data_IF_461819486467
#
_entry.id   IF_461819486467
#
_cell.length_a   1.000
_cell.length_b   1.000
_cell.length_c   1.000
_cell.angle_alpha   90.00
_cell.angle_beta   90.00
_cell.angle_gamma   90.00
#
_symmetry.space_group_name_H-M   'P 1'
#
loop_
_entity.id
_entity.type
_entity.pdbx_description
1 polymer ?
#
# COMPACT_ATOMS: atom_id res chain seq x y z
N UNK A 1 -41.75 30.23 21.93
CA UNK A 1 -41.69 29.16 20.45
C UNK A 1 -40.18 29.10 20.34
N UNK A 2 -39.68 28.14 21.14
CA UNK A 2 -38.06 27.99 20.98
C UNK A 2 -38.11 26.10 20.62
N UNK A 3 -37.83 25.95 19.22
CA UNK A 3 -37.28 24.46 18.78
C UNK A 3 -37.83 24.48 17.44
N UNK A 4 -36.75 23.69 16.95
CA UNK A 4 -36.15 23.25 15.29
C UNK A 4 -35.53 24.35 14.53
N UNK A 5 -34.24 24.97 14.84
CA UNK A 5 -33.72 24.88 14.07
C UNK A 5 -31.87 24.08 13.88
N UNK A 6 -32.11 22.81 14.40
CA UNK A 6 -30.89 22.21 14.56
C UNK A 6 -30.78 21.08 14.18
N UNK A 7 -31.13 20.45 13.02
CA UNK A 7 -31.04 19.28 12.56
C UNK A 7 -31.11 19.30 10.74
N UNK A 8 -29.89 20.07 10.32
CA UNK A 8 -29.52 19.42 8.72
C UNK A 8 -28.05 20.01 8.38
N UNK A 9 -27.42 19.76 9.29
CA UNK A 9 -25.65 20.65 8.60
C UNK A 9 -25.23 19.57 9.01
N UNK A 10 -25.48 18.24 8.90
CA UNK A 10 -24.71 17.24 9.15
C UNK A 10 -24.39 16.13 8.14
N UNK A 11 -24.89 16.52 6.93
CA UNK A 11 -24.99 15.23 5.59
C UNK A 11 -24.47 15.71 4.26
N UNK A 12 -23.82 17.16 4.27
CA UNK A 12 -23.01 17.35 3.01
C UNK A 12 -21.58 18.14 2.84
N UNK A 13 -20.92 17.62 2.77
CA UNK A 13 -19.36 18.03 2.68
C UNK A 13 -19.50 19.22 2.02
N UNK A 14 -18.74 20.20 2.85
CA UNK A 14 -18.03 21.66 2.24
C UNK A 14 -17.33 21.18 1.65
N UNK A 15 -17.30 21.75 0.51
CA UNK A 15 -16.42 21.97 -0.77
C UNK A 15 -15.70 23.44 -0.55
N UNK A 16 -14.55 22.93 0.24
CA UNK A 16 -13.66 24.37 0.50
C UNK A 16 -12.55 24.09 -0.53
N UNK A 17 -12.61 25.11 -1.39
CA UNK A 17 -11.33 25.73 -2.47
C UNK A 17 -10.16 25.73 -0.87
N UNK A 18 -9.52 24.31 -1.30
CA UNK A 18 -8.28 24.58 -1.02
C UNK A 18 -7.79 22.95 -0.06
N UNK A 19 -7.72 21.77 -0.55
CA UNK A 19 -6.27 21.21 -0.34
C UNK A 19 -6.15 19.64 -1.43
N UNK A 20 -5.86 20.50 -2.63
CA UNK A 20 -6.31 19.58 -4.57
C UNK A 20 -5.15 18.52 -4.27
N UNK A 21 -4.24 17.84 -3.57
CA UNK A 21 -3.34 17.14 -3.43
C UNK A 21 -3.83 15.70 -3.19
N UNK A 22 -4.83 15.69 -1.92
CA UNK A 22 -4.41 14.47 -1.69
C UNK A 22 -6.22 13.53 -1.99
N UNK A 23 -6.84 12.28 -1.85
CA UNK A 23 -7.31 11.92 -1.82
C UNK A 23 -7.66 11.06 -0.56
N UNK A 24 -8.83 10.82 -0.21
CA UNK A 24 -8.77 10.21 1.70
C UNK A 24 -10.10 9.73 1.62
N UNK A 25 -10.50 8.97 2.33
CA UNK A 25 -11.49 8.38 3.17
C UNK A 25 -11.44 8.60 4.51
N UNK A 26 -12.37 9.55 5.03
CA UNK A 26 -12.28 9.33 6.78
C UNK A 26 -12.93 8.34 7.28
N UNK A 27 -13.50 8.12 8.60
CA UNK A 27 -13.67 7.14 9.21
C UNK A 27 -14.85 6.01 8.61
N UNK A 28 -14.75 4.99 8.40
CA UNK A 28 -15.80 3.89 7.60
C UNK A 28 -15.72 2.40 8.27
N UNK A 29 -16.35 1.98 8.89
CA UNK A 29 -16.52 0.89 9.28
C UNK A 29 -16.22 -0.28 8.75
N UNK A 30 -15.45 -1.28 9.61
CA UNK A 30 -15.21 -2.49 9.26
C UNK A 30 -15.35 -3.54 10.54
N UNK A 31 -14.92 -5.06 10.65
CA UNK A 31 -15.36 -6.09 11.24
C UNK A 31 -14.96 -5.75 12.99
N UNK A 32 -14.31 -4.66 13.46
CA UNK A 32 -13.30 -4.52 14.26
C UNK A 32 -13.13 -3.58 14.83
N UNK A 33 -13.90 -2.60 13.95
CA UNK A 33 -13.62 -0.68 14.06
C UNK A 33 -13.79 -0.36 13.32
N UNK A 34 -13.12 0.92 12.94
CA UNK A 34 -13.06 1.74 12.11
C UNK A 34 -11.76 1.76 11.49
N UNK A 35 -11.73 2.84 10.46
CA UNK A 35 -10.53 2.49 8.93
C UNK A 35 -10.74 4.23 8.34
N UNK A 36 -9.75 4.71 8.00
CA UNK A 36 -9.45 5.39 7.56
C UNK A 36 -7.91 5.40 6.36
N UNK A 37 -8.29 5.92 5.66
CA UNK A 37 -7.33 5.77 4.08
C UNK A 37 -6.99 7.21 3.65
N UNK A 38 -6.13 7.27 2.97
CA UNK A 38 -5.65 8.63 2.37
C UNK A 38 -4.25 8.38 1.40
N UNK A 39 -4.38 9.06 0.48
CA UNK A 39 -3.53 8.94 -0.95
C UNK A 39 -2.52 10.28 -1.33
N UNK A 40 -2.00 10.21 -1.54
CA UNK A 40 -1.19 12.04 -2.04
C UNK A 40 -0.61 10.95 -3.53
N UNK A 41 -0.40 11.79 -4.67
CA UNK A 41 0.26 11.28 -6.29
C UNK A 41 1.31 12.44 -6.23
N UNK A 42 2.74 11.66 -6.00
CA UNK A 42 3.90 12.72 -6.59
C UNK A 42 4.16 11.86 -8.49
N UNK A 43 4.19 10.89 -8.64
CA UNK A 43 4.39 10.37 -10.03
C UNK A 43 3.28 11.08 -10.99
N UNK A 44 3.61 10.86 -12.44
CA UNK A 44 2.82 11.05 -13.32
C UNK A 44 1.45 10.27 -13.36
N UNK A 45 1.42 9.47 -13.52
CA UNK A 45 0.37 8.43 -13.19
C UNK A 45 0.64 7.73 -11.89
N UNK A 46 -0.45 8.03 -11.09
CA UNK A 46 -0.19 7.02 -9.28
C UNK A 46 0.07 5.68 -9.56
N UNK A 47 1.00 5.65 -8.96
CA UNK A 47 1.67 4.09 -9.18
C UNK A 47 1.30 3.28 -7.85
N UNK A 48 0.91 3.66 -6.84
CA UNK A 48 0.20 3.09 -5.53
C UNK A 48 -0.91 3.00 -5.65
N UNK A 49 -1.79 2.24 -4.89
CA UNK A 49 -3.26 1.10 -5.03
C UNK A 49 -3.39 1.02 -3.22
N UNK A 50 -4.48 0.94 -3.26
CA UNK A 50 -4.80 1.06 -1.58
C UNK A 50 -6.08 0.30 -1.87
N UNK A 51 -6.46 -0.32 -0.96
CA UNK A 51 -8.12 -1.04 -0.57
C UNK A 51 -8.25 -1.71 0.64
N UNK A 52 -9.34 -1.00 1.04
CA UNK A 52 -9.63 -1.99 2.12
C UNK A 52 -11.19 -2.77 1.70
N UNK A 53 -11.58 -4.30 2.20
CA UNK A 53 -12.70 -4.79 1.94
C UNK A 53 -13.18 -5.35 3.12
N UNK A 54 -13.88 -5.04 3.96
CA UNK A 54 -14.79 -5.62 5.03
C UNK A 54 -15.94 -6.50 4.27
N UNK A 55 -15.97 -7.56 5.22
CA UNK A 55 -16.72 -8.39 5.12
C UNK A 55 -17.44 -8.68 6.72
N UNK A 56 -18.56 -9.10 7.02
CA UNK A 56 -19.19 -9.35 8.58
C UNK A 56 -18.03 -10.21 9.43
N UNK A 57 -17.15 -10.76 8.65
CA UNK A 57 -16.22 -12.36 9.56
C UNK A 57 -14.88 -11.61 9.35
N UNK A 58 -14.50 -10.74 8.02
CA UNK A 58 -13.19 -10.49 8.24
C UNK A 58 -12.97 -8.98 7.86
N UNK A 59 -12.02 -8.40 7.79
CA UNK A 59 -11.29 -6.99 6.98
C UNK A 59 -9.69 -7.60 6.59
N UNK A 60 -9.89 -7.26 5.35
CA UNK A 60 -8.82 -7.37 4.21
C UNK A 60 -8.49 -5.83 4.25
N UNK A 61 -6.87 -5.91 3.86
CA UNK A 61 -5.92 -4.91 3.81
C UNK A 61 -5.01 -4.76 3.01
N UNK A 62 -4.81 -3.62 1.91
CA UNK A 62 -3.89 -4.12 0.82
C UNK A 62 -3.02 -2.47 0.46
N UNK A 63 -1.59 -2.72 0.48
CA UNK A 63 -1.54 -1.55 -0.34
C UNK A 63 0.01 -2.18 -1.07
N UNK A 64 -0.21 -1.47 -2.16
CA UNK A 64 0.86 -2.00 -3.52
C UNK A 64 1.15 -0.61 -3.89
N UNK A 65 2.57 -0.72 -3.65
CA UNK A 65 3.30 0.26 -4.01
C UNK A 65 4.64 -0.42 -4.99
N UNK A 66 3.64 0.28 -6.20
CA UNK A 66 3.71 0.06 -7.80
C UNK A 66 5.14 0.76 -8.79
N UNK A 67 5.81 0.33 -9.00
CA UNK A 67 7.17 0.66 -10.06
C UNK A 67 6.91 0.42 -11.34
N UNK A 68 7.94 1.49 -12.16
CA UNK A 68 7.95 0.62 -13.63
C UNK A 68 6.71 0.94 -14.48
N UNK A 69 5.61 1.24 -14.16
CA UNK A 69 4.37 1.60 -14.64
C UNK A 69 3.52 1.37 -12.77
N UNK A 70 1.94 1.45 -13.88
CA UNK A 70 0.85 1.71 -12.43
C UNK A 70 0.42 0.07 -12.86
N UNK A 71 0.64 -0.60 -14.27
CA UNK A 71 0.04 -2.49 -14.72
C UNK A 71 -0.06 -3.69 -13.17
N UNK A 72 1.32 -3.43 -12.55
CA UNK A 72 0.92 -4.79 -11.58
C UNK A 72 0.32 -4.38 -10.08
N UNK A 73 0.66 -2.81 -9.28
CA UNK A 73 0.11 -2.64 -8.47
C UNK A 73 -1.76 -2.50 -8.50
N UNK A 74 -2.20 -2.21 -10.02
CA UNK A 74 -3.28 -2.15 -10.01
C UNK A 74 -4.00 -3.53 -10.64
N UNK A 75 -3.62 -4.55 -11.07
CA UNK A 75 -3.75 -6.17 -11.00
C UNK A 75 -3.49 -6.73 -9.48
N UNK A 76 -3.06 -6.24 -8.87
CA UNK A 76 -2.75 -7.04 -7.99
C UNK A 76 -3.98 -6.57 -6.99
N UNK A 77 -4.28 -5.44 -7.00
CA UNK A 77 -5.58 -4.51 -6.31
C UNK A 77 -6.79 -5.46 -6.59
N UNK A 78 -6.76 -5.56 -8.04
CA UNK A 78 -8.17 -6.58 -8.85
C UNK A 78 -7.83 -7.90 -8.51
N UNK A 79 -6.73 -8.31 -8.64
CA UNK A 79 -7.19 -10.14 -8.68
C UNK A 79 -6.97 -10.61 -7.35
N UNK A 80 -6.23 -9.95 -6.18
CA UNK A 80 -5.14 -10.72 -5.29
C UNK A 80 -6.73 -10.99 -3.85
N UNK A 81 -7.31 -10.05 -3.41
CA UNK A 81 -8.60 -10.55 -2.82
C UNK A 81 -9.57 -11.53 -3.48
N UNK A 82 -9.98 -11.69 -4.87
CA UNK A 82 -10.82 -12.80 -5.48
C UNK A 82 -10.17 -13.54 -4.70
N UNK A 83 -8.42 -14.36 -5.50
CA UNK A 83 -7.74 -15.47 -4.88
C UNK A 83 -7.66 -15.58 -3.86
N UNK A 84 -7.87 -14.44 -2.55
CA UNK A 84 -7.79 -15.14 -1.60
C UNK A 84 -9.45 -15.81 -0.73
N UNK A 85 -10.32 -15.17 -1.26
CA UNK A 85 -11.43 -15.18 -1.44
C UNK A 85 -11.94 -16.67 -1.71
N UNK A 86 -11.45 -17.09 -2.79
CA UNK A 86 -11.40 -18.14 -3.43
C UNK A 86 -10.27 -19.35 -2.65
N UNK A 87 -9.43 -19.02 -1.74
CA UNK A 87 -8.67 -20.12 -1.62
C UNK A 87 -8.93 -20.23 -0.02
N UNK A 88 -9.48 -19.29 0.53
CA UNK A 88 -10.16 -19.14 1.95
C UNK A 88 -11.56 -20.06 1.93
N UNK A 89 -12.36 -19.76 1.19
CA UNK A 89 -13.50 -20.28 1.24
C UNK A 89 -13.05 -22.44 0.56
N UNK A 90 -11.75 -22.93 -0.25
CA UNK A 90 -11.54 -24.04 -0.47
C UNK A 90 -11.08 -24.82 0.93
N UNK A 91 -10.44 -24.16 1.86
CA UNK A 91 -9.57 -24.43 2.91
C UNK A 91 -10.61 -24.21 4.55
N UNK A 92 -11.56 -23.86 4.20
CA UNK A 92 -12.30 -22.97 5.23
C UNK A 92 -12.29 -22.43 6.21
N UNK A 93 -11.72 -21.59 5.76
CA UNK A 93 -10.75 -20.25 6.60
C UNK A 93 -9.88 -19.58 6.10
N UNK A 94 -9.63 -18.35 7.08
CA UNK A 94 -8.20 -17.39 6.05
C UNK A 94 -6.96 -17.77 7.45
N UNK A 95 -5.93 -18.53 6.35
CA UNK A 95 -4.35 -19.04 7.19
C UNK A 95 -3.48 -18.31 6.22
N UNK A 96 -1.96 -18.31 7.15
CA UNK A 96 -0.97 -17.78 6.21
C UNK A 96 -0.85 -18.70 5.06
N UNK A 97 -1.17 -19.90 4.77
CA UNK A 97 -1.00 -21.05 3.44
C UNK A 97 -2.13 -20.08 2.47
N UNK A 98 -3.44 -20.00 2.81
CA UNK A 98 -4.48 -18.98 1.73
C UNK A 98 -3.58 -18.02 1.40
N UNK A 99 -3.51 -17.38 2.22
CA UNK A 99 -2.11 -15.71 1.83
C UNK A 99 -1.31 -15.86 1.13
N UNK A 100 -0.76 -16.96 0.83
CA UNK A 100 0.29 -16.99 0.21
C UNK A 100 0.24 -18.29 -0.79
N UNK A 101 -0.67 -18.84 -0.87
CA UNK A 101 -1.44 -19.38 -2.57
C UNK A 101 -1.96 -18.09 -2.77
N UNK A 102 -2.96 -17.24 -2.60
CA UNK A 102 -3.78 -16.24 -3.08
C UNK A 102 -2.52 -15.46 -3.80
N UNK A 103 -1.56 -15.00 -3.04
CA UNK A 103 0.20 -14.23 -3.86
C UNK A 103 0.36 -14.95 -4.74
N UNK A 104 1.06 -16.54 -4.84
CA UNK A 104 1.54 -16.87 -5.72
C UNK A 104 0.30 -17.01 -7.26
N UNK A 105 -0.78 -17.34 -6.73
CA UNK A 105 -1.75 -17.37 -8.08
C UNK A 105 -1.99 -16.33 -8.45
N UNK A 106 -1.79 -14.95 -7.80
CA UNK A 106 -1.41 -13.67 -8.35
C UNK A 106 -0.34 -12.83 -9.24
N UNK A 107 0.44 -13.78 -8.96
CA UNK A 107 1.47 -13.45 -9.13
C UNK A 107 1.78 -14.67 -10.58
N UNK A 108 1.48 -15.73 -10.83
CA UNK A 108 1.41 -16.33 -11.94
C UNK A 108 0.76 -15.89 -13.15
N UNK A 109 -0.51 -15.73 -12.44
CA UNK A 109 -1.38 -14.54 -13.53
C UNK A 109 -0.73 -13.58 -14.00
N UNK A 110 -0.45 -12.97 -13.49
CA UNK A 110 0.19 -11.67 -14.00
C UNK A 110 1.46 -12.05 -14.54
N UNK A 111 2.38 -13.13 -14.37
CA UNK A 111 3.21 -13.44 -15.36
C UNK A 111 2.89 -13.58 -16.74
N UNK A 112 1.93 -14.52 -16.81
CA UNK A 112 0.98 -14.78 -17.93
C UNK A 112 0.48 -13.67 -18.65
N UNK A 113 0.01 -12.32 -18.16
CA UNK A 113 -0.33 -11.41 -18.87
C UNK A 113 1.21 -10.65 -19.53
N UNK A 114 1.84 -10.95 -18.63
CA UNK A 114 3.29 -10.53 -19.24
C UNK A 114 4.14 -11.06 -20.33
N UNK A 115 3.96 -12.21 -20.54
CA UNK A 115 3.92 -13.55 -21.46
C UNK A 115 3.79 -12.61 -22.89
N UNK A 116 2.04 -12.59 -22.47
CA UNK A 116 0.97 -12.22 -23.36
C UNK A 116 1.12 -11.15 -24.65
N UNK A 117 1.75 -10.22 -23.56
CA UNK A 117 1.64 -8.62 -23.70
C UNK A 117 3.26 -8.25 -24.07
N UNK A 118 4.02 -8.97 -23.71
CA UNK A 118 5.90 -8.70 -24.05
C UNK A 118 6.09 -8.56 -25.81
N UNK A 119 5.21 -9.36 -26.63
CA UNK A 119 5.83 -8.90 -27.96
C UNK A 119 5.40 -7.75 -28.42
N UNK A 120 4.13 -7.18 -28.06
CA UNK A 120 3.71 -5.82 -27.97
C UNK A 120 3.79 -4.68 -27.41
N UNK A 121 4.39 -4.81 -26.02
CA UNK A 121 4.31 -3.96 -24.87
C UNK A 121 5.50 -4.67 -24.06
N UNK A 122 6.78 -4.65 -24.33
CA UNK A 122 7.81 -5.54 -23.71
C UNK A 122 8.27 -4.46 -22.35
N UNK A 123 7.86 -3.59 -22.36
CA UNK A 123 8.33 -2.27 -20.72
C UNK A 123 7.12 -3.16 -19.80
N UNK A 124 6.55 -3.68 -20.27
CA UNK A 124 5.35 -4.65 -19.04
C UNK A 124 6.23 -5.86 -18.66
N UNK A 125 7.37 -6.48 -18.96
CA UNK A 125 8.12 -7.25 -18.11
C UNK A 125 8.83 -5.90 -16.87
N UNK A 126 9.09 -4.95 -16.97
CA UNK A 126 9.58 -3.80 -15.67
C UNK A 126 9.08 -3.61 -15.10
N UNK A 127 7.64 -4.01 -15.32
CA UNK A 127 6.19 -3.56 -13.85
C UNK A 127 6.38 -4.49 -12.77
N UNK A 128 6.47 -3.85 -12.12
CA UNK A 128 6.32 -4.48 -10.64
C UNK A 128 5.31 -4.31 -9.46
N UNK A 129 5.05 -4.55 -7.99
CA UNK A 129 4.84 -3.81 -7.03
C UNK A 129 4.99 -4.57 -5.86
N UNK A 130 5.46 -3.77 -5.36
CA UNK A 130 5.91 -3.83 -3.52
C UNK A 130 4.50 -4.26 -3.12
N UNK A 131 3.89 -5.55 -2.14
CA UNK A 131 2.41 -6.15 -1.80
C UNK A 131 2.74 -6.45 -0.36
N UNK A 132 2.15 -5.44 0.54
CA UNK A 132 1.56 -5.68 1.73
C UNK A 132 -0.18 -5.68 1.67
N UNK A 133 -0.10 -6.99 2.20
CA UNK A 133 -1.33 -7.37 2.58
C UNK A 133 -1.77 -8.05 4.50
N UNK A 134 -2.82 -7.04 5.03
CA UNK A 134 -3.38 -7.85 6.07
C UNK A 134 -4.56 -8.20 6.10
N UNK A 135 -5.07 -9.31 7.26
CA UNK A 135 -6.40 -10.15 7.53
C UNK A 135 -6.25 -9.84 8.46
N UNK A 136 -7.68 -9.63 9.44
CA UNK A 136 -8.19 -9.51 10.49
C UNK A 136 -9.64 -10.68 10.43
N UNK A 137 -9.15 -11.61 11.38
CA UNK A 137 -10.44 -12.70 11.42
C UNK A 137 -10.04 -13.35 12.76
N UNK A 138 -11.49 -13.45 13.26
CA UNK A 138 -11.34 -14.21 14.57
C UNK A 138 -10.02 -13.91 15.51
N UNK A 139 -10.28 -12.62 16.14
CA UNK A 139 -9.17 -11.93 16.67
C UNK A 139 -7.75 -12.73 16.34
N UNK A 140 -7.96 -12.64 14.98
CA UNK A 140 -6.21 -13.23 14.11
C UNK A 140 -5.75 -12.33 13.40
N UNK A 141 -4.79 -11.71 13.16
CA UNK A 141 -4.12 -10.74 12.44
C UNK A 141 -3.42 -11.70 11.49
N UNK A 142 -3.26 -11.58 10.31
CA UNK A 142 -2.05 -11.53 9.71
C UNK A 142 -1.70 -10.80 8.64
N UNK A 143 -0.23 -10.71 8.60
CA UNK A 143 0.36 -9.41 7.59
C UNK A 143 1.21 -10.40 6.62
N UNK A 144 1.55 -9.78 5.61
CA UNK A 144 2.25 -10.48 4.62
C UNK A 144 2.81 -9.54 3.81
N UNK A 145 4.12 -9.21 3.54
CA UNK A 145 4.83 -8.70 3.00
C UNK A 145 5.69 -8.96 1.87
N UNK A 146 5.98 -8.20 0.63
CA UNK A 146 6.84 -8.44 -0.52
C UNK A 146 7.26 -6.97 -0.64
N UNK A 147 8.62 -6.54 -0.76
CA UNK A 147 8.97 -5.55 -0.52
C UNK A 147 9.27 -4.50 0.72
N UNK A 148 9.03 -3.47 0.88
CA UNK A 148 9.23 -2.11 1.67
C UNK A 148 8.49 -1.23 1.96
N UNK A 149 7.19 -1.80 1.78
CA UNK A 149 5.93 -1.31 2.01
C UNK A 149 6.18 -1.72 3.67
N UNK A 150 5.64 -1.18 4.46
CA UNK A 150 5.30 -2.01 6.08
C UNK A 150 4.37 -1.70 6.76
N UNK A 151 4.17 -2.62 7.66
CA UNK A 151 2.69 -2.53 9.10
C UNK A 151 3.39 -2.50 10.07
N UNK A 152 2.80 -1.30 11.03
CA UNK A 152 2.97 -1.04 12.42
C UNK A 152 1.98 -1.13 13.00
N UNK A 153 1.90 -1.63 14.32
CA UNK A 153 1.25 -1.72 15.25
C UNK A 153 1.45 -0.75 16.58
N UNK A 154 0.23 0.17 16.60
CA UNK A 154 -0.15 1.15 17.93
C UNK A 154 -0.71 0.24 19.13
N UNK A 155 0.46 0.06 19.82
CA UNK A 155 -0.22 -0.90 21.10
C UNK A 155 -0.18 -0.23 22.60
N UNK A 156 -0.70 -0.40 23.13
CA UNK A 156 -0.59 0.19 24.94
C UNK A 156 0.58 -0.58 25.98
N UNK A 157 1.13 0.44 26.08
CA UNK A 157 2.49 0.06 26.56
C UNK A 157 1.91 -0.06 28.06
N UNK A 158 1.15 0.52 29.04
CA UNK A 158 1.01 0.57 30.11
C UNK A 158 -0.40 0.49 30.71
N UNK A 159 -0.91 -0.45 31.94
CA UNK A 159 -2.37 -0.43 32.21
C UNK A 159 -2.88 0.74 32.08
N UNK A 160 -2.63 2.17 32.53
CA UNK A 160 -3.45 3.06 32.95
C UNK A 160 -4.20 3.76 31.30
N UNK A 161 -3.14 2.88 30.18
CA UNK A 161 -3.68 3.85 28.59
C UNK A 161 -3.12 4.40 28.26
N UNK A 162 -2.00 5.39 28.92
CA UNK A 162 -1.34 6.50 28.56
C UNK A 162 -0.19 6.69 27.52
N UNK A 163 0.68 5.21 27.25
CA UNK A 163 1.63 5.39 26.84
C UNK A 163 1.22 4.37 25.57
N UNK A 164 1.35 4.74 24.18
CA UNK A 164 1.25 3.93 22.74
C UNK A 164 2.25 4.09 22.17
N UNK A 165 3.27 2.60 22.33
CA UNK A 165 4.67 2.31 21.35
C UNK A 165 4.11 1.78 20.35
N UNK A 166 4.72 1.78 19.43
CA UNK A 166 5.30 1.42 17.93
C UNK A 166 5.74 0.01 18.07
N UNK A 167 4.83 -1.05 17.64
CA UNK A 167 5.55 -2.46 17.30
C UNK A 167 5.66 -2.30 15.81
N UNK A 168 6.83 -2.71 14.95
CA UNK A 168 6.90 -3.02 13.56
C UNK A 168 6.90 -4.01 13.42
N UNK A 169 5.66 -4.63 12.61
CA UNK A 169 5.14 -6.39 12.46
C UNK A 169 5.51 -6.70 11.10
N UNK A 170 6.43 -6.00 10.23
CA UNK A 170 6.79 -6.34 8.95
C UNK A 170 8.51 -5.51 9.15
N UNK A 171 9.26 -6.84 8.39
CA UNK A 171 10.85 -6.72 7.77
C UNK A 171 10.80 -6.11 6.29
N UNK A 172 11.40 -4.79 6.24
CA UNK A 172 11.62 -4.04 4.86
C UNK A 172 12.55 -4.92 4.20
N UNK A 173 12.04 -5.31 2.82
CA UNK A 173 12.52 -6.59 1.87
C UNK A 173 13.26 -5.33 0.77
N UNK A 174 14.72 -4.70 1.36
CA UNK A 174 15.15 -4.09 0.44
C UNK A 174 16.51 -3.87 0.97
N UNK A 175 17.47 -3.78 0.15
CA UNK A 175 18.78 -4.08 -0.55
C UNK A 175 19.76 -3.01 0.41
N UNK A 176 19.29 -1.77 0.91
CA UNK A 176 19.48 -0.87 2.30
C UNK A 176 19.77 -1.95 3.00
N UNK A 177 18.92 -2.67 4.08
CA UNK A 177 19.27 -3.64 4.40
C UNK A 177 20.83 -4.48 4.27
N UNK A 178 21.46 -4.89 5.69
CA UNK A 178 22.49 -5.50 5.17
C UNK A 178 22.46 -7.24 4.91
N UNK A 179 21.13 -7.20 6.18
CA UNK A 179 20.68 -9.21 5.91
C UNK A 179 20.49 -9.30 4.30
N UNK A 180 19.72 -8.42 3.99
CA UNK A 180 19.30 -8.52 2.31
C UNK A 180 20.26 -8.69 1.77
N UNK A 181 21.14 -8.19 2.29
CA UNK A 181 22.77 -7.84 1.19
C UNK A 181 22.79 -9.45 1.25
N UNK A 182 23.18 -9.87 1.90
CA UNK A 182 24.21 -11.22 2.90
C UNK A 182 23.26 -12.11 1.85
N UNK A 183 21.80 -12.23 2.38
CA UNK A 183 20.93 -13.02 1.47
C UNK A 183 21.07 -13.23 -0.18
N UNK A 184 20.97 -12.69 -0.52
CA UNK A 184 21.20 -12.06 -2.05
C UNK A 184 22.54 -12.38 -2.47
N UNK A 185 23.83 -12.50 -1.91
CA UNK A 185 25.06 -12.74 -1.74
C UNK A 185 25.40 -14.48 -1.62
N UNK A 186 24.42 -14.77 -0.57
CA UNK A 186 24.81 -16.35 -0.55
C UNK A 186 23.71 -17.01 -1.65
N UNK A 187 22.81 -16.61 -2.21
CA UNK A 187 21.88 -17.35 -3.21
C UNK A 187 22.80 -16.98 -4.66
N UNK A 188 23.72 -16.23 -4.68
CA UNK A 188 24.31 -15.68 -6.10
C UNK A 188 25.89 -15.91 -6.20
N UNK A 189 26.60 -16.83 -5.67
CA UNK A 189 27.85 -16.59 -4.97
C UNK A 189 28.67 -16.37 -6.31
N UNK A 190 27.77 -16.73 -7.17
CA UNK A 190 28.75 -17.34 -9.01
C UNK A 190 28.32 -14.86 -9.13
N UNK A 191 27.71 -14.47 -8.57
CA UNK A 191 27.53 -13.25 -9.23
C UNK A 191 27.55 -12.23 -8.65
N UNK A 192 29.23 -11.40 -8.90
CA UNK A 192 29.67 -10.29 -8.04
C UNK A 192 29.09 -9.20 -8.74
N UNK A 193 28.30 -8.48 -9.11
CA UNK A 193 27.32 -7.66 -9.51
C UNK A 193 25.64 -8.01 -8.94
N UNK A 194 25.60 -8.52 -7.94
CA UNK A 194 24.13 -9.02 -7.48
C UNK A 194 24.00 -8.07 -6.93
N UNK A 195 24.76 -7.47 -5.97
CA UNK A 195 24.11 -6.28 -5.28
C UNK A 195 25.35 -5.16 -5.51
N UNK A 196 24.90 -3.89 -5.99
CA UNK A 196 25.80 -2.59 -6.59
C UNK A 196 25.11 -1.48 -5.84
N UNK A 197 26.43 -0.73 -5.29
CA UNK A 197 26.34 0.51 -4.83
C UNK A 197 26.29 1.46 -5.94
N UNK A 198 25.26 2.06 -6.47
CA UNK A 198 25.12 2.93 -7.66
C UNK A 198 24.21 4.13 -7.05
N UNK A 199 24.28 5.79 -7.88
CA UNK A 199 23.70 6.37 -7.45
C UNK A 199 23.46 6.85 -5.93
N UNK A 200 23.78 6.92 -5.00
CA UNK A 200 23.79 7.00 -3.78
C UNK A 200 23.44 5.55 -2.97
N UNK A 201 22.84 4.55 -3.44
CA UNK A 201 22.49 3.75 -2.91
C UNK A 201 22.40 1.74 -3.17
N UNK A 202 21.94 1.16 -2.70
CA UNK A 202 22.00 -0.24 -2.80
C UNK A 202 21.40 -0.79 -3.69
N UNK A 203 21.55 -1.70 -4.49
CA UNK A 203 20.82 -1.91 -5.93
C UNK A 203 21.22 -3.18 -6.43
N UNK A 204 19.73 -4.40 -6.36
CA UNK A 204 19.97 -5.65 -7.13
C UNK A 204 20.67 -4.90 -8.31
N UNK A 205 21.50 -5.96 -9.10
CA UNK A 205 22.25 -6.15 -10.37
C UNK A 205 22.18 -4.23 -11.05
N UNK A 206 22.62 -3.21 -10.03
CA UNK A 206 22.35 -1.75 -10.40
C UNK A 206 21.02 -1.43 -10.76
N UNK A 207 20.29 -2.22 -10.51
CA UNK A 207 18.68 -1.79 -10.93
C UNK A 207 17.17 -1.19 -9.88
N UNK A 208 17.01 -2.07 -9.20
CA UNK A 208 16.47 -2.50 -8.29
C UNK A 208 16.42 -2.40 -6.79
N UNK A 209 15.82 -1.27 -5.65
CA UNK A 209 16.40 -1.92 -4.74
C UNK A 209 15.49 -2.70 -3.61
N UNK A 210 14.25 -3.31 -4.05
CA UNK A 210 13.47 -4.26 -3.06
C UNK A 210 13.96 -5.78 -3.64
N UNK A 211 14.17 -6.53 -3.20
CA UNK A 211 14.18 -7.56 -3.16
C UNK A 211 12.96 -8.68 -3.37
N UNK A 212 12.00 -8.54 -3.43
CA UNK A 212 10.53 -8.98 -3.55
C UNK A 212 9.88 -8.17 -4.02
N UNK A 213 8.72 -8.72 -4.65
CA UNK A 213 7.59 -8.30 -5.40
C UNK A 213 6.92 -8.91 -6.81
N UNK A 214 5.64 -8.43 -6.42
CA UNK A 214 4.67 -9.14 -7.69
C UNK A 214 5.49 -8.24 -9.07
N UNK A 215 5.09 -9.17 -9.96
CA UNK A 215 5.97 -8.50 -11.97
C UNK A 215 7.38 -8.39 -11.44
N UNK A 216 8.03 -7.38 -11.94
CA UNK A 216 9.51 -7.68 -12.45
C UNK A 216 9.95 -8.79 -13.26
N UNK A 217 9.38 -9.10 -13.90
CA UNK A 217 9.55 -10.43 -14.74
C UNK A 217 10.53 -10.42 -15.20
N UNK A 218 11.45 -9.79 -15.59
CA UNK A 218 12.62 -9.14 -16.51
C UNK A 218 13.80 -9.55 -15.24
N UNK A 219 13.52 -9.41 -13.77
CA UNK A 219 14.54 -10.46 -12.71
C UNK A 219 14.19 -11.31 -12.42
N UNK A 220 13.05 -11.96 -12.71
CA UNK A 220 12.45 -13.38 -12.22
C UNK A 220 13.23 -14.66 -13.70
N UNK A 221 12.74 -13.98 -14.71
CA UNK A 221 12.78 -14.91 -16.00
C UNK A 221 13.76 -14.70 -16.65
N UNK A 222 14.86 -14.85 -17.50
CA UNK A 222 15.86 -15.12 -18.38
C UNK A 222 14.88 -14.48 -19.62
N UNK A 223 13.87 -15.67 -19.56
CA UNK A 223 13.35 -14.66 -21.44
C UNK A 223 12.75 -13.07 -21.26
N UNK A 224 12.47 -12.40 -20.59
CA UNK A 224 12.26 -11.37 -20.70
C UNK A 224 13.34 -10.41 -19.69
N UNK A 225 14.77 -10.70 -19.77
CA UNK A 225 15.92 -10.00 -19.03
C UNK A 225 16.46 -9.48 -20.33
N UNK A 226 16.21 -9.24 -21.62
CA UNK A 226 16.46 -9.06 -22.40
C UNK A 226 16.07 -8.47 -23.80
N UNK A 227 15.62 -7.17 -24.28
CA UNK A 227 14.97 -6.62 -25.42
C UNK A 227 16.27 -5.90 -25.92
N UNK A 228 16.98 -6.41 -27.00
CA UNK A 228 17.97 -5.27 -27.65
C UNK A 228 17.26 -3.82 -28.15
N UNK A 229 16.01 -3.67 -28.36
CA UNK A 229 15.56 -1.96 -28.42
C UNK A 229 15.00 -1.19 -27.22
N UNK A 230 15.64 -2.04 -26.30
CA UNK A 230 15.47 -1.27 -24.77
C UNK A 230 16.97 -0.72 -23.95
N UNK A 231 16.95 0.86 -23.35
CA UNK A 231 17.54 1.04 -22.74
C UNK A 231 18.71 0.15 -21.75
N UNK A 232 19.81 0.41 -22.10
CA UNK A 232 20.56 -0.66 -20.91
C UNK A 232 20.30 0.01 -19.21
N UNK A 233 19.34 1.04 -19.08
CA UNK A 233 18.84 1.62 -17.51
C UNK A 233 17.65 0.64 -17.20
N UNK A 234 17.00 -0.31 -18.16
CA UNK A 234 15.95 -0.80 -17.88
C UNK A 234 15.93 -2.41 -17.62
N UNK A 235 17.30 -2.90 -17.88
CA UNK A 235 17.31 -3.77 -18.53
C UNK A 235 18.86 -4.58 -17.63
N UNK A 236 18.92 -5.56 -16.86
CA UNK A 236 20.34 -5.76 -16.66
C UNK A 236 21.45 -5.95 -17.82
N UNK A 237 22.91 -5.73 -17.07
CA UNK A 237 23.74 -5.59 -17.98
C UNK A 237 24.53 -6.64 -18.11
N UNK A 238 23.99 -7.79 -17.32
CA UNK A 238 24.44 -9.03 -17.41
C UNK A 238 23.28 -10.04 -17.76
N UNK A 239 22.85 -10.93 -18.63
CA UNK A 239 22.60 -12.25 -18.57
C UNK A 239 21.89 -12.24 -17.43
N UNK A 240 20.72 -12.87 -16.75
CA UNK A 240 19.97 -13.36 -15.78
C UNK A 240 20.49 -14.55 -15.84
N UNK A 241 21.37 -15.65 -14.67
CA UNK A 241 21.60 -16.80 -14.85
C UNK A 241 20.93 -17.46 -14.15
N UNK A 242 20.04 -17.00 -12.91
CA UNK A 242 18.89 -17.25 -12.41
C UNK A 242 17.93 -15.98 -11.58
N UNK A 243 17.24 -16.51 -11.27
CA UNK A 243 16.17 -15.23 -10.74
C UNK A 243 16.64 -14.75 -9.39
N UNK A 244 16.81 -13.32 -9.59
CA UNK A 244 17.17 -12.04 -8.66
C UNK A 244 16.40 -11.56 -7.92
N UNK A 245 15.16 -11.92 -8.11
CA UNK A 245 13.60 -11.34 -7.29
C UNK A 245 12.94 -12.21 -6.72
N UNK A 246 11.78 -12.57 -5.78
CA UNK A 246 11.41 -13.57 -5.16
C UNK A 246 9.85 -12.76 -5.34
N UNK A 247 8.71 -13.55 -5.39
CA UNK A 247 7.12 -13.12 -4.73
C UNK A 247 6.99 -13.99 -3.61
N UNK A 248 8.23 -14.59 -2.81
CA UNK A 248 7.89 -15.60 -1.94
C UNK A 248 7.77 -14.50 -0.67
N UNK A 249 6.16 -13.97 -0.07
CA UNK A 249 6.17 -13.01 1.20
C UNK A 249 6.49 -13.82 2.33
N UNK A 250 6.87 -12.92 2.98
CA UNK A 250 7.35 -12.95 4.92
C UNK A 250 5.65 -12.84 5.24
N UNK A 251 5.23 -14.11 6.34
CA UNK A 251 4.07 -13.79 6.88
C UNK A 251 4.31 -13.57 8.43
N UNK A 252 3.66 -12.47 9.19
CA UNK A 252 2.81 -12.80 10.65
C UNK A 252 1.93 -13.49 10.75
N UNK A 253 1.34 -14.35 11.36
CA UNK A 253 0.68 -14.57 12.25
C UNK A 253 0.66 -14.34 13.75
N UNK A 254 -0.32 -13.38 14.36
CA UNK A 254 -0.47 -12.95 15.26
C UNK A 254 -2.02 -12.50 15.90
N UNK A 255 -2.29 -13.21 17.95
CA UNK A 255 -3.68 -12.91 18.16
C UNK A 255 -3.28 -12.16 18.81
N UNK A 256 -4.20 -11.09 18.24
CA UNK A 256 -4.96 -9.57 18.46
C UNK A 256 -5.44 -9.55 20.21
N UNK A 257 -4.90 -9.00 20.98
CA UNK A 257 -4.51 -8.54 22.13
C UNK A 257 -5.82 -7.39 22.65
N UNK A 258 -6.29 -6.97 23.61
CA UNK A 258 -6.70 -5.81 23.80
C UNK A 258 -5.82 -4.90 24.34
N UNK A 259 -4.83 -4.62 24.02
CA UNK A 259 -3.76 -3.59 24.44
C UNK A 259 -3.54 -3.35 22.91
N UNK A 260 -4.08 -4.06 21.94
CA UNK A 260 -3.19 -4.18 20.46
C UNK A 260 -4.12 -2.54 19.87
N UNK A 261 -4.37 -1.44 19.35
CA UNK A 261 -4.95 -0.25 19.26
C UNK A 261 -5.34 0.00 17.85
N UNK A 262 -4.58 -0.02 17.21
CA UNK A 262 -4.52 0.77 15.44
C UNK A 262 -3.34 -0.82 14.98
N UNK A 263 -3.59 -0.20 13.05
CA UNK A 263 -2.52 -0.60 12.46
C UNK A 263 -2.53 0.18 12.16
N UNK A 264 -1.04 0.51 11.75
CA UNK A 264 -0.58 1.51 10.25
C UNK A 264 -0.29 0.50 8.93
N UNK A 265 -0.53 0.75 7.74
CA UNK A 265 -0.14 -0.29 6.43
C UNK A 265 0.59 0.68 5.36
N UNK A 266 1.38 1.29 5.12
CA UNK A 266 1.70 2.45 4.46
C UNK A 266 2.65 1.91 3.03
N UNK A 267 3.06 2.76 1.91
CA UNK A 267 3.82 2.49 1.06
C UNK A 267 5.39 2.95 1.60
N UNK A 268 5.97 2.65 1.18
CA UNK A 268 7.78 3.47 1.47
C UNK A 268 8.12 4.71 1.32
N UNK A 269 7.43 5.34 0.47
CA UNK A 269 7.21 6.51 0.44
C UNK A 269 6.41 7.50 1.89
N UNK A 270 5.81 7.10 2.69
CA UNK A 270 4.96 7.40 3.78
C UNK A 270 6.59 6.90 4.53
N UNK A 271 6.96 5.97 4.46
CA UNK A 271 7.91 5.55 5.57
C UNK A 271 9.54 5.73 5.44
N UNK A 272 9.92 6.63 4.48
CA UNK A 272 11.13 7.47 4.04
C UNK A 272 10.88 8.43 5.12
N UNK A 273 9.60 9.03 5.32
CA UNK A 273 9.36 10.52 6.02
C UNK A 273 9.42 10.64 7.31
N UNK A 274 8.33 9.10 7.63
CA UNK A 274 8.30 9.29 9.27
C UNK A 274 8.92 7.87 9.59
N UNK A 275 9.17 7.96 11.16
CA UNK A 275 9.76 6.70 11.55
C UNK A 275 8.19 6.17 12.41
N UNK A 276 8.58 4.95 12.94
CA UNK A 276 7.53 4.00 13.22
C UNK A 276 6.89 4.63 14.40
N UNK A 277 7.47 5.52 15.48
CA UNK A 277 7.24 5.71 16.46
C UNK A 277 6.55 7.44 16.27
N UNK A 278 6.47 8.03 15.60
CA UNK A 278 6.27 9.76 15.03
C UNK A 278 5.12 9.64 14.52
N UNK A 279 4.94 7.78 13.77
CA UNK A 279 3.64 7.90 13.12
C UNK A 279 2.40 7.52 14.25
N UNK A 280 2.88 6.53 14.80
CA UNK A 280 2.24 5.67 16.21
C UNK A 280 1.70 7.18 16.99
N UNK A 281 2.91 7.85 17.59
CA UNK A 281 2.40 9.34 18.05
C UNK A 281 1.01 10.13 17.45
N UNK A 282 1.17 10.20 16.27
CA UNK A 282 0.46 11.35 15.36
C UNK A 282 -0.99 10.40 16.30
N UNK A 283 -1.17 9.30 15.29
CA UNK A 283 -2.12 8.41 15.66
C UNK A 283 -2.85 8.40 17.43
N UNK A 284 -2.12 8.08 18.17
CA UNK A 284 -2.71 8.40 19.62
C UNK A 284 -2.64 9.38 19.97
N UNK A 285 -2.50 11.10 19.53
CA UNK A 285 -2.81 11.86 20.05
C UNK A 285 -3.24 13.05 19.62
N UNK A 286 -4.38 11.98 18.10
CA UNK A 286 -4.86 13.11 17.32
C UNK A 286 -6.23 12.15 17.13
N UNK A 287 -7.14 13.49 17.08
CA UNK A 287 -8.80 12.24 16.64
C UNK A 287 -8.56 11.79 15.75
N UNK A 288 -9.12 10.28 15.80
CA UNK A 288 -9.46 9.37 14.72
C UNK A 288 -10.24 10.35 13.13
N UNK A 289 -10.62 10.85 13.20
CA UNK A 289 -11.20 11.71 12.08
C UNK A 289 -9.99 12.63 11.54
N UNK A 290 -9.81 12.30 10.56
CA UNK A 290 -8.91 12.77 9.39
C UNK A 290 -7.40 12.15 9.95
N UNK A 291 -7.27 10.99 9.98
CA UNK A 291 -6.34 11.14 10.71
C UNK A 291 -5.22 9.99 9.44
N UNK A 292 -5.58 9.77 8.82
CA UNK A 292 -4.71 9.08 8.19
C UNK A 292 -3.93 10.26 6.47
N UNK A 293 -5.22 11.35 6.60
CA UNK A 293 -4.87 12.99 5.71
C UNK A 293 -3.71 13.57 6.70
N UNK A 294 -3.85 13.49 7.79
CA UNK A 294 -3.10 14.08 9.04
C UNK A 294 -1.75 13.32 9.02
N UNK A 295 -1.49 12.09 8.73
CA UNK A 295 -0.21 11.13 8.33
C UNK A 295 0.23 11.28 7.08
N UNK A 296 -0.67 11.91 5.86
CA UNK A 296 -0.11 11.90 4.97
C UNK A 296 0.89 13.82 4.86
N UNK A 297 -0.54 14.81 5.71
CA UNK A 297 0.42 16.01 5.52
C UNK A 297 1.53 15.84 6.48
N UNK A 298 1.97 15.17 7.21
CA UNK A 298 2.66 15.53 8.39
C UNK A 298 4.00 14.50 7.69
N UNK A 299 3.90 13.19 6.67
CA UNK A 299 5.12 12.94 5.85
C UNK A 299 5.44 13.77 4.43
N UNK A 300 4.09 15.14 3.78
CA UNK A 300 5.24 16.07 2.97
C UNK A 300 5.21 17.38 3.78
N UNK A 301 5.04 17.25 4.83
CA UNK A 301 6.03 18.56 6.07
C UNK A 301 7.14 18.11 6.03
N UNK A 302 7.70 17.13 6.09
CA UNK A 302 9.11 16.25 6.77
C UNK A 302 9.85 16.18 5.35
N UNK A 303 9.12 15.87 4.13
CA UNK A 303 9.74 15.73 2.60
C UNK A 303 10.19 16.84 2.09
N UNK A 304 9.22 17.97 2.36
CA UNK A 304 9.49 19.72 2.31
C UNK A 304 10.79 20.16 3.06
N UNK A 305 10.80 20.09 4.46
CA UNK A 305 12.00 20.04 5.40
C UNK A 305 13.40 19.51 4.61
N UNK A 306 13.34 18.17 4.59
CA UNK A 306 14.24 17.81 3.72
C UNK A 306 14.69 18.38 2.61
N UNK A 307 14.07 18.84 2.01
CA UNK A 307 14.13 19.81 0.41
C UNK A 307 14.42 21.35 0.46
N UNK A 308 14.45 21.55 1.93
CA UNK A 308 14.44 23.19 2.38
C UNK A 308 13.71 24.17 1.56
N UNK A 309 12.43 23.44 1.42
CA UNK A 309 11.02 24.37 1.00
C UNK A 309 9.72 24.07 1.70
N UNK A 310 8.78 25.27 1.14
CA UNK A 310 7.32 25.15 1.67
C UNK A 310 6.70 23.72 1.23
N UNK A 311 6.25 23.29 1.85
CA UNK A 311 5.08 22.46 1.76
C UNK A 311 4.23 23.08 0.56
N UNK A 312 3.87 24.50 0.69
CA UNK A 312 3.02 24.96 -0.17
C UNK A 312 3.34 25.20 -1.65
N UNK A 313 4.54 25.02 -1.25
CA UNK A 313 5.44 24.75 -3.09
C UNK A 313 5.61 23.66 -3.77
N UNK A 314 6.02 23.08 -2.65
CA UNK A 314 5.66 21.10 -3.02
C UNK A 314 4.40 21.21 -4.25
N UNK A 315 3.68 21.68 -3.53
CA UNK A 315 1.69 20.95 -3.40
C UNK A 315 1.46 21.95 -5.23
N UNK A 316 2.60 22.80 -5.41
CA UNK A 316 2.27 23.61 -6.65
C UNK A 316 3.72 22.76 -7.76
N UNK A 317 4.22 22.49 -6.93
CA UNK A 317 4.83 21.12 -8.37
C UNK A 317 3.99 20.27 -9.35
N UNK A 318 4.26 20.25 -10.26
CA UNK A 318 3.12 19.28 -11.29
C UNK A 318 3.77 17.79 -10.34
N UNK A 319 2.66 16.98 -10.82
CA UNK A 319 2.68 15.66 -10.79
C UNK A 319 3.73 15.21 -11.81
N UNK A 320 4.72 13.95 -11.80
CA UNK A 320 5.90 13.53 -12.25
C UNK A 320 7.25 14.54 -12.20
N UNK A 321 6.95 16.00 -12.02
CA UNK A 321 8.48 16.47 -11.78
C UNK A 321 8.32 16.58 -9.86
N UNK A 322 7.23 16.19 -9.37
CA UNK A 322 6.87 16.04 -7.69
C UNK A 322 7.61 15.00 -7.36
N UNK A 323 7.76 13.99 -8.06
CA UNK A 323 8.67 12.67 -7.73
C UNK A 323 10.45 12.52 -7.28
N UNK A 324 10.66 13.94 -7.99
CA UNK A 324 11.89 14.57 -7.00
C UNK A 324 12.10 14.72 -5.53
N UNK A 325 10.27 15.23 -5.13
CA UNK A 325 10.48 15.31 -3.81
C UNK A 325 10.19 14.29 -3.07
N UNK A 326 9.08 13.76 -3.20
CA UNK A 326 8.49 12.75 -2.18
C UNK A 326 8.17 11.56 -3.42
N UNK A 327 8.08 10.38 -3.06
CA UNK A 327 7.19 9.13 -3.52
C UNK A 327 5.33 9.62 -3.69
N UNK A 328 4.76 8.57 -4.47
CA UNK A 328 3.70 7.84 -4.35
C UNK A 328 3.52 7.55 -2.43
N UNK A 329 2.25 8.06 -1.86
CA UNK A 329 2.09 7.80 -0.49
C UNK A 329 0.84 7.01 -0.44
N UNK A 330 0.73 6.44 0.30
CA UNK A 330 -0.83 5.19 0.78
C UNK A 330 -0.49 4.91 2.17
N UNK A 331 -1.26 5.53 2.49
CA UNK A 331 -1.84 4.98 4.27
C UNK A 331 -3.09 4.73 4.45
N UNK A 332 -3.24 3.37 4.96
CA UNK A 332 -4.28 3.07 5.63
C UNK A 332 -4.30 2.98 7.10
N UNK A 333 -4.89 3.59 8.18
CA UNK A 333 -5.03 3.24 9.67
C UNK A 333 -6.16 2.36 9.84
N UNK A 334 -5.90 1.47 10.45
CA UNK A 334 -7.31 0.28 10.61
C UNK A 334 -6.96 0.25 12.97
N UNK A 335 -8.49 1.06 13.24
CA UNK A 335 -8.46 1.06 14.45
C UNK A 335 -9.30 -0.08 14.93
N UNK A 336 -8.52 -0.78 16.29
CA UNK A 336 -9.33 -1.89 16.62
C UNK A 336 -9.97 -1.66 18.23
N UNK A 337 -11.25 -1.77 17.58
CA UNK A 337 -12.20 -1.56 18.49
C UNK A 337 -12.76 -2.84 19.43
N UNK A 338 -11.71 -3.66 20.08
CA UNK A 338 -12.22 -4.93 21.26
C UNK A 338 -13.53 -4.66 21.46
N UNK A 339 -14.24 -3.58 21.93
CA UNK A 339 -16.02 -3.78 22.73
C UNK A 339 -16.67 -4.10 21.59
N UNK A 340 -16.58 -3.80 20.59
CA UNK A 340 -17.51 -4.04 19.19
C UNK A 340 -17.22 -5.81 18.97
N UNK A 341 -15.90 -6.38 19.26
CA UNK A 341 -16.10 -7.79 18.91
C UNK A 341 -16.81 -8.39 19.81
N UNK A 342 -17.46 -8.37 20.95
CA UNK A 342 -17.98 -8.84 22.05
C UNK A 342 -19.66 -8.79 21.99
N UNK A 343 -20.00 -7.82 20.89
CA UNK A 343 -21.14 -7.46 20.95
C UNK A 343 -21.66 -8.04 19.25
N UNK A 344 -21.78 -9.37 19.04
CA UNK A 344 -22.67 -9.97 17.56
C UNK A 344 -22.01 -11.18 17.16
N UNK A 345 -22.65 -12.21 17.60
CA UNK A 345 -22.73 -13.36 16.47
C UNK A 345 -24.30 -13.11 16.00
N UNK A 346 -24.02 -13.17 15.34
CA UNK A 346 -25.42 -12.79 13.92
C UNK A 346 -25.35 -13.83 13.09
N UNK A 347 -26.95 -14.42 12.58
CA UNK A 347 -27.53 -15.41 11.69
C UNK A 347 -27.23 -14.80 10.58
N UNK A 348 -26.73 -15.74 9.35
CA UNK A 348 -26.38 -15.49 8.11
C UNK A 348 -27.22 -14.70 7.02
N UNK A 349 -27.74 -13.91 7.28
CA UNK A 349 -28.54 -13.17 6.44
C UNK A 349 -28.44 -12.01 5.97
N UNK A 350 -27.53 -11.25 5.17
CA UNK A 350 -27.07 -10.06 4.21
C UNK A 350 -25.64 -10.11 4.26
N UNK A 351 -24.87 -10.19 3.62
CA UNK A 351 -23.79 -10.22 3.09
C UNK A 351 -23.06 -8.63 2.48
N UNK A 352 -23.45 -8.21 3.09
CA UNK A 352 -23.27 -6.51 2.83
C UNK A 352 -21.35 -6.31 2.65
N UNK A 353 -20.96 -6.65 1.60
CA UNK A 353 -19.31 -6.22 1.10
C UNK A 353 -19.17 -4.80 0.84
N UNK A 354 -18.19 -4.02 1.88
CA UNK A 354 -18.31 -2.87 1.19
C UNK A 354 -16.64 -2.70 0.87
N UNK A 355 -16.24 -2.38 -0.16
CA UNK A 355 -14.37 -2.49 -0.99
C UNK A 355 -14.75 -0.84 -0.82
N UNK A 356 -13.56 -0.57 -0.30
CA UNK A 356 -13.34 1.22 -0.57
C UNK A 356 -11.41 0.68 -1.41
N UNK A 357 -11.79 1.07 -2.53
CA UNK A 357 -10.06 1.17 -3.20
C UNK A 357 -9.60 2.91 -3.44
N UNK A 358 -8.28 3.03 -3.40
CA UNK A 358 -7.80 4.03 -3.82
C UNK A 358 -8.49 4.47 -5.59
N UNK A 359 -8.61 5.54 -5.78
CA UNK A 359 -8.45 5.80 -7.37
C UNK A 359 -6.99 5.48 -8.39
N UNK A 360 -7.40 5.80 -9.14
CA UNK A 360 -5.93 5.25 -10.51
C UNK A 360 -5.78 6.54 -10.41
N UNK A 361 -6.38 8.21 -10.64
CA UNK A 361 -5.71 9.22 -10.13
C UNK A 361 -6.50 9.96 -9.64
N UNK A 362 -5.88 10.50 -8.76
CA UNK A 362 -6.18 11.07 -7.50
C UNK A 362 -7.09 12.84 -8.10
N UNK A 363 -7.04 13.09 -9.23
CA UNK A 363 -7.38 14.29 -9.85
C UNK A 363 -8.83 13.82 -11.01
N UNK A 364 -8.58 12.59 -10.78
CA UNK A 364 -10.34 11.87 -12.05
C UNK A 364 -11.52 12.56 -11.64
N UNK A 365 -11.29 12.66 -10.14
CA UNK A 365 -12.63 12.89 -9.36
C UNK A 365 -13.15 14.66 -9.86
N UNK A 366 -12.12 15.81 -10.40
CA UNK A 366 -12.17 16.73 -10.57
C UNK A 366 -13.14 17.14 -12.20
N UNK A 367 -12.47 15.99 -12.65
CA UNK A 367 -13.68 16.24 -14.29
C UNK A 367 -14.66 15.96 -14.56
N UNK A 368 -15.39 15.26 -13.76
CA UNK A 368 -16.92 14.94 -13.88
C UNK A 368 -18.29 16.35 -13.34
N UNK A 369 -17.77 17.06 -12.96
CA UNK A 369 -18.30 17.93 -12.32
C UNK A 369 -18.38 19.79 -13.29
N UNK A 370 -17.19 19.20 -14.62
CA UNK A 370 -17.06 20.84 -15.16
C UNK A 370 -17.95 20.04 -16.65
N UNK A 371 -18.78 19.08 -16.94
CA UNK A 371 -19.30 18.76 -18.34
C UNK A 371 -20.88 19.18 -18.13
N UNK A 372 -21.54 19.00 -17.00
CA UNK A 372 -22.86 19.17 -16.74
C UNK A 372 -23.75 21.05 -17.05
N UNK A 373 -22.91 21.65 -17.28
CA UNK A 373 -23.38 23.26 -17.49
C UNK A 373 -23.30 24.08 -18.69
N UNK A 374 -23.24 23.06 -19.93
CA UNK A 374 -23.37 23.34 -21.14
C UNK A 374 -24.63 22.84 -21.14
N UNK A 375 -25.66 23.41 -21.29
CA UNK A 375 -27.23 23.19 -22.52
C UNK A 375 -27.35 24.60 -22.52
N UNK A 376 -27.44 25.32 -23.83
CA UNK A 376 -28.61 25.92 -24.03
C UNK A 376 -30.01 26.07 -24.26
N UNK A 377 -30.46 26.55 -23.17
CA UNK A 377 -31.91 26.40 -23.05
C UNK A 377 -32.54 27.60 -24.59
N UNK A 378 -33.42 27.11 -25.51
CA UNK A 378 -34.54 28.21 -26.59
C UNK A 378 -35.88 28.39 -25.40
#
# INVERSE_FOLDING_TARGET
>A
MTMLRSCLERCFGRLGYGDELFWYQDLKPHTSGEFSIAVVQANSTLEDQGQVVSTPFATFIGVYDGHGGPDAARFVNAQLFPHFSKFAMEQNGVSADVIRKAIVATEEEFLHLVKRSFPFKPQIASVGSCCLVGAITEDTLYVANLGDSRAVLGRCATPDGKEVVAERLTSDHNVADVEIRKELKKLHPDESDIVVHTRGVWRIKGIIQVSRSIGDAYLKKPEFSRDPLFPPHIFPTSPLKRSVMTAEPSILTRKLKPDDLFLIFASDGFWEQLTDEAAVEIVSKYPRSGIAKRLLRAALEEAAKKMEMRVNDMKRIRKGVRRHFHDDITVIVIFLDHNLRNANSPNFKAMNYKSINTPADIFSLHSHESESRLRPEP
#
